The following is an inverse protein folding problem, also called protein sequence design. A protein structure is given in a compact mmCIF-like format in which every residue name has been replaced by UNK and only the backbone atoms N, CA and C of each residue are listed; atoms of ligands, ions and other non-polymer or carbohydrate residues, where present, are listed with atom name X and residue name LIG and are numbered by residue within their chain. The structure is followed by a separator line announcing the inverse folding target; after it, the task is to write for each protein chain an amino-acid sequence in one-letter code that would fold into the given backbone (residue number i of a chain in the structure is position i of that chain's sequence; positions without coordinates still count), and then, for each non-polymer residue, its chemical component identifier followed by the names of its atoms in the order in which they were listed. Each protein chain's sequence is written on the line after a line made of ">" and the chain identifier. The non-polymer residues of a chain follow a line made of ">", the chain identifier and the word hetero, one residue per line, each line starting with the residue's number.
data_IF_835255794704
#
_entry.id   IF_835255794704
#
_cell.length_a   1.000
_cell.length_b   1.000
_cell.length_c   1.000
_cell.angle_alpha   90.00
_cell.angle_beta   90.00
_cell.angle_gamma   90.00
#
_symmetry.space_group_name_H-M   'P 1'
#
loop_
_entity.id
_entity.type
_entity.pdbx_description
1 polymer ?
#
# COMPACT_ATOMS: atom_id res chain seq x y z
N UNK A 1 3.43 -6.86 0.24
CA UNK A 1 4.20 -5.59 -0.72
C UNK A 1 3.99 -6.15 -2.46
N UNK A 2 4.37 -6.79 -2.91
CA UNK A 2 4.77 -7.15 -4.36
C UNK A 2 3.32 -7.46 -5.39
N UNK A 3 2.32 -7.87 -4.48
CA UNK A 3 0.78 -7.84 -4.73
C UNK A 3 0.30 -6.05 -4.74
N UNK A 4 0.28 -5.60 -3.59
CA UNK A 4 -0.05 -4.22 -3.60
C UNK A 4 0.55 -3.55 -4.73
N UNK A 5 2.22 -3.17 -5.37
CA UNK A 5 2.75 -2.78 -6.32
C UNK A 5 2.09 -3.12 -7.34
N UNK A 6 1.69 -4.65 -7.70
CA UNK A 6 1.10 -4.81 -8.51
C UNK A 6 -0.37 -4.57 -9.07
N UNK A 7 -0.87 -4.20 -7.51
CA UNK A 7 -2.30 -3.75 -7.72
C UNK A 7 -2.23 -2.57 -8.46
N UNK A 8 -1.22 -1.63 -8.08
CA UNK A 8 -1.33 -0.15 -7.97
C UNK A 8 -0.95 -0.34 -9.78
N UNK A 9 -0.07 -1.10 -10.29
CA UNK A 9 0.05 -0.98 -11.97
C UNK A 9 -1.21 -0.69 -12.66
N UNK A 10 -2.29 -0.94 -12.23
CA UNK A 10 -3.44 -1.15 -13.20
C UNK A 10 -4.34 -0.07 -13.20
N UNK A 11 -3.57 0.91 -12.15
CA UNK A 11 -4.13 2.45 -11.83
C UNK A 11 -5.93 2.19 -11.29
N UNK A 12 -5.95 1.65 -10.12
CA UNK A 12 -7.46 1.61 -9.95
C UNK A 12 -7.92 1.95 -9.50
N UNK A 13 -9.19 2.55 -9.62
CA UNK A 13 -10.16 4.01 -8.50
C UNK A 13 -9.83 3.39 -6.88
N UNK A 14 -10.19 2.09 -6.65
CA UNK A 14 -10.19 1.61 -5.28
C UNK A 14 -9.24 0.20 -5.27
N UNK A 15 -8.52 0.50 -4.16
CA UNK A 15 -7.68 -0.78 -3.80
C UNK A 15 -7.83 -1.29 -2.42
N UNK A 16 -8.81 -2.54 -2.30
CA UNK A 16 -8.94 -2.71 -0.97
C UNK A 16 -7.71 -3.72 -0.32
N UNK A 17 -7.27 -3.72 0.58
CA UNK A 17 -6.37 -4.54 1.72
C UNK A 17 -7.46 -4.91 3.06
N UNK A 18 -6.95 -6.35 2.78
CA UNK A 18 -7.36 -7.16 4.05
C UNK A 18 -5.74 -7.72 4.99
N UNK A 19 -6.10 -6.99 6.20
CA UNK A 19 -4.85 -7.44 7.16
C UNK A 19 -3.40 -6.73 6.68
N UNK A 20 -3.27 -5.85 6.37
CA UNK A 20 -1.86 -5.51 5.37
C UNK A 20 -0.94 -5.16 6.77
N UNK A 21 -1.01 -5.52 7.86
CA UNK A 21 -0.11 -5.24 9.06
C UNK A 21 0.12 -6.67 9.02
N UNK A 22 -0.09 -7.79 8.90
CA UNK A 22 0.03 -9.09 9.50
C UNK A 22 1.17 -9.57 9.17
N UNK A 23 2.61 -9.77 10.28
CA UNK A 23 3.50 -10.16 10.27
C UNK A 23 4.59 -9.59 9.98
N UNK A 24 4.30 -7.89 9.89
CA UNK A 24 5.53 -6.98 9.58
C UNK A 24 5.58 -6.18 10.83
N UNK A 25 6.92 -5.71 10.48
CA UNK A 25 7.69 -5.24 11.71
C UNK A 25 6.94 -3.59 11.87
N UNK A 26 6.67 -2.72 13.37
CA UNK A 26 5.69 -1.44 13.21
C UNK A 26 6.24 -0.43 12.32
N UNK A 27 7.77 -0.72 11.60
CA UNK A 27 8.37 0.20 11.29
C UNK A 27 8.18 0.07 9.82
N UNK A 28 7.84 -1.39 9.20
CA UNK A 28 7.89 -1.21 7.73
C UNK A 28 6.22 -1.13 7.64
N UNK A 29 5.39 -1.36 8.63
CA UNK A 29 4.25 -0.51 8.15
C UNK A 29 3.76 0.89 7.92
N UNK A 30 4.65 1.62 8.77
CA UNK A 30 4.53 2.90 8.67
C UNK A 30 4.88 3.81 7.71
N UNK A 31 6.43 2.82 7.01
CA UNK A 31 6.65 3.10 5.54
C UNK A 31 6.27 2.98 4.32
N UNK A 32 5.20 1.81 4.68
CA UNK A 32 3.93 1.37 3.62
C UNK A 32 2.88 1.65 3.46
N UNK A 33 2.53 2.81 4.80
CA UNK A 33 1.49 3.73 4.70
C UNK A 33 1.77 4.90 4.19
N UNK A 34 2.81 5.98 4.38
CA UNK A 34 3.26 6.36 4.20
C UNK A 34 3.70 6.91 2.42
N UNK A 35 3.96 5.67 1.84
CA UNK A 35 4.36 5.13 0.66
C UNK A 35 2.91 5.84 0.00
N UNK A 36 1.62 4.81 0.20
CA UNK A 36 0.08 4.54 -0.11
C UNK A 36 -0.07 6.30 -0.31
N UNK A 37 0.05 7.03 0.79
CA UNK A 37 -0.66 8.45 1.15
C UNK A 37 0.09 9.16 -0.12
N UNK A 38 1.77 9.09 -0.54
CA UNK A 38 1.85 9.72 -1.39
C UNK A 38 1.37 9.63 -2.47
N UNK A 39 1.46 8.29 -2.70
CA UNK A 39 0.95 7.88 -4.37
C UNK A 39 -0.36 8.23 -4.12
N UNK A 40 -1.48 8.61 -3.33
CA UNK A 40 -2.95 8.88 -3.31
C UNK A 40 -2.92 10.47 -3.54
N UNK A 41 -1.76 11.10 -2.89
CA UNK A 41 -1.16 12.91 -3.68
C UNK A 41 -1.26 12.85 -5.06
N UNK A 42 -0.62 11.67 -5.56
CA UNK A 42 0.27 12.04 -7.04
C UNK A 42 -0.86 12.02 -7.92
N UNK A 43 -1.96 11.28 -7.56
CA UNK A 43 -3.17 10.57 -8.66
C UNK A 43 -4.64 11.52 -8.34
#
# INVERSE_FOLDING_TARGET
>A
MLAIGRALMSNPRLLLLDEPSLGLAPIIIQQIFDTIEQLREQG
#
